data_IF_232426908675
#
_entry.id   IF_232426908675
#
_cell.length_a   1.000
_cell.length_b   1.000
_cell.length_c   1.000
_cell.angle_alpha   90.00
_cell.angle_beta   90.00
_cell.angle_gamma   90.00
#
_symmetry.space_group_name_H-M   'P 1'
#
loop_
_entity.id
_entity.type
_entity.pdbx_description
1 polymer ?
#
# COMPACT_ATOMS: atom_id res chain seq x y z
N UNK A 1 10.48 33.63 0.04
CA UNK A 1 8.71 33.46 0.05
C UNK A 1 8.25 32.37 0.29
N UNK A 2 7.37 31.22 0.68
CA UNK A 2 7.31 30.55 0.83
C UNK A 2 5.72 30.46 0.29
N UNK A 3 5.17 29.56 -0.72
CA UNK A 3 3.68 29.69 -0.94
C UNK A 3 2.97 27.92 -0.89
N UNK A 4 1.82 28.34 -0.10
CA UNK A 4 0.83 27.00 -0.25
C UNK A 4 -0.23 27.20 -0.54
N UNK A 5 -0.60 26.04 -2.08
CA UNK A 5 -1.47 25.90 -2.77
C UNK A 5 -2.48 24.33 -2.32
N UNK A 6 -3.27 25.01 -2.64
CA UNK A 6 -4.50 24.03 -2.73
C UNK A 6 -5.00 23.18 -4.12
N UNK A 7 -4.37 21.88 -4.39
CA UNK A 7 -4.22 21.46 -5.36
C UNK A 7 -6.05 20.71 -5.61
N UNK A 8 -6.91 20.27 -4.54
CA UNK A 8 -8.07 19.66 -4.94
C UNK A 8 -7.75 18.63 -4.82
N UNK A 9 -8.83 17.50 -5.05
CA UNK A 9 -8.98 15.68 -5.03
C UNK A 9 -8.37 15.38 -5.99
N UNK A 10 -9.26 16.18 -7.88
CA UNK A 10 -8.80 15.77 -9.14
C UNK A 10 -7.14 16.37 -10.04
N UNK A 11 -6.36 16.81 -9.23
CA UNK A 11 -5.32 17.16 -9.62
C UNK A 11 -4.38 16.42 -10.70
N UNK A 12 -4.16 16.44 -11.81
CA UNK A 12 -3.24 16.02 -12.59
C UNK A 12 -2.05 16.07 -11.88
N UNK A 13 -1.29 16.01 -11.89
CA UNK A 13 0.53 15.48 -12.33
C UNK A 13 1.24 15.24 -13.33
N UNK A 14 1.84 16.14 -14.35
CA UNK A 14 2.64 15.65 -15.49
C UNK A 14 4.09 15.60 -15.38
N UNK A 15 4.87 14.33 -15.41
CA UNK A 15 6.21 14.83 -15.03
C UNK A 15 6.90 14.24 -16.27
N UNK A 16 7.52 15.51 -16.92
CA UNK A 16 8.19 15.37 -17.78
C UNK A 16 10.22 15.32 -17.53
N UNK A 17 11.06 15.41 -18.85
CA UNK A 17 12.76 15.17 -18.64
C UNK A 17 12.81 16.36 -17.48
N UNK A 18 12.11 17.47 -17.57
CA UNK A 18 13.15 18.69 -16.83
C UNK A 18 11.92 19.68 -16.26
N UNK A 19 10.75 18.72 -16.33
CA UNK A 19 9.50 19.88 -15.75
C UNK A 19 8.56 18.89 -14.99
N UNK A 20 7.86 19.79 -14.07
CA UNK A 20 7.16 18.97 -13.33
C UNK A 20 5.71 19.68 -13.47
N UNK A 21 4.31 20.02 -14.33
CA UNK A 21 2.88 20.32 -14.29
C UNK A 21 2.28 20.13 -13.25
N UNK A 22 2.01 20.82 -12.44
CA UNK A 22 0.97 20.51 -11.76
C UNK A 22 -0.64 21.05 -12.02
N UNK A 23 -1.76 20.78 -12.52
CA UNK A 23 -2.80 20.88 -12.99
C UNK A 23 -3.84 20.76 -12.42
N UNK A 24 -4.62 21.82 -11.73
CA UNK A 24 -5.65 22.11 -10.76
C UNK A 24 -6.74 22.03 -11.87
N UNK A 25 -8.34 22.41 -11.35
CA UNK A 25 -9.43 23.15 -11.66
C UNK A 25 -9.22 24.51 -12.02
N UNK A 26 -8.49 24.68 -11.49
CA UNK A 26 -8.48 26.60 -11.54
C UNK A 26 -7.40 26.92 -12.32
N UNK A 27 -5.78 26.02 -11.94
CA UNK A 27 -4.41 26.75 -12.77
C UNK A 27 -3.80 25.46 -12.62
N UNK A 28 -2.88 25.47 -13.73
CA UNK A 28 -1.65 25.62 -13.84
C UNK A 28 -0.43 25.89 -13.41
N UNK A 29 0.53 24.63 -12.48
CA UNK A 29 2.06 25.32 -12.07
C UNK A 29 2.91 24.54 -12.43
N UNK A 30 3.78 25.21 -13.34
CA UNK A 30 4.99 24.36 -13.33
C UNK A 30 6.44 24.65 -12.52
N UNK A 31 7.46 23.68 -12.31
CA UNK A 31 7.95 23.99 -11.90
C UNK A 31 9.40 22.72 -12.05
N UNK A 32 10.66 23.53 -12.31
CA UNK A 32 12.04 22.95 -12.87
C UNK A 32 12.17 21.71 -11.88
N UNK A 33 12.05 21.32 -10.44
CA UNK A 33 12.28 20.74 -9.65
C UNK A 33 11.12 20.66 -8.56
N UNK A 34 10.65 18.93 -8.84
CA UNK A 34 9.63 18.97 -7.80
C UNK A 34 9.76 17.53 -6.91
N UNK A 35 9.99 17.89 -5.70
CA UNK A 35 9.85 16.45 -4.63
C UNK A 35 8.86 16.17 -4.52
N UNK A 36 8.35 14.95 -4.98
CA UNK A 36 6.77 13.90 -4.39
C UNK A 36 7.53 13.17 -3.17
N UNK A 37 6.99 13.77 -1.97
CA UNK A 37 7.46 13.37 -0.76
C UNK A 37 5.80 12.90 0.25
N UNK A 38 4.98 12.70 -0.78
CA UNK A 38 3.73 11.65 -0.28
C UNK A 38 4.10 10.48 0.16
N UNK A 39 5.04 9.88 0.17
CA UNK A 39 5.78 8.37 0.91
C UNK A 39 4.77 7.50 -0.16
N UNK A 40 4.94 6.18 0.55
CA UNK A 40 4.16 4.77 0.05
C UNK A 40 2.60 5.09 -0.32
N UNK A 41 2.27 4.30 -1.16
CA UNK A 41 0.37 4.17 -1.22
C UNK A 41 0.33 2.97 -0.88
N UNK A 42 -0.66 2.32 -0.53
CA UNK A 42 -1.23 2.04 0.12
C UNK A 42 -1.45 0.64 -1.56
N UNK A 43 -1.21 -0.42 -1.07
CA UNK A 43 -1.10 -1.46 -2.65
C UNK A 43 -2.61 -2.19 -2.29
N UNK A 44 -3.02 -2.94 -3.39
CA UNK A 44 -4.29 -3.45 -3.60
C UNK A 44 -3.98 -4.64 -4.04
N UNK A 45 -4.79 -5.79 -4.17
CA UNK A 45 -4.92 -6.96 -4.78
C UNK A 45 -4.36 -7.05 -6.05
N UNK A 46 -4.37 -6.05 -6.73
CA UNK A 46 -4.22 -5.96 -8.41
C UNK A 46 -2.62 -5.41 -8.52
N UNK A 47 -2.07 -5.09 -7.61
CA UNK A 47 -0.57 -4.93 -7.50
C UNK A 47 0.36 -5.92 -6.81
N UNK A 48 -0.23 -7.32 -6.73
CA UNK A 48 0.75 -7.88 -6.25
C UNK A 48 1.03 -8.48 -7.30
N UNK A 49 2.83 -8.70 -7.08
CA UNK A 49 3.87 -9.30 -7.93
C UNK A 49 3.53 -10.94 -7.95
N UNK A 50 2.54 -11.50 -7.78
CA UNK A 50 2.95 -13.08 -7.49
C UNK A 50 1.02 -13.13 -8.61
N UNK A 51 1.60 -13.70 -9.84
CA UNK A 51 0.23 -13.49 -10.84
C UNK A 51 -0.84 -14.73 -10.76
N UNK A 52 -0.39 -16.11 -9.86
CA UNK A 52 -1.21 -16.97 -9.72
C UNK A 52 -2.07 -16.44 -8.24
N UNK A 53 -1.50 -16.02 -6.93
CA UNK A 53 -2.16 -15.76 -5.95
C UNK A 53 -2.52 -14.61 -6.03
N UNK A 54 -2.24 -13.34 -6.94
CA UNK A 54 -3.19 -12.36 -7.22
C UNK A 54 -4.99 -12.69 -8.32
N UNK A 55 -4.32 -13.60 -9.20
CA UNK A 55 -5.66 -13.69 -9.87
C UNK A 55 -6.68 -14.94 -8.55
N UNK A 56 -6.05 -16.02 -7.84
CA UNK A 56 -7.04 -16.56 -6.95
C UNK A 56 -7.54 -15.45 -5.98
N UNK A 57 -6.97 -14.32 -5.75
CA UNK A 57 -7.25 -13.29 -4.55
C UNK A 57 -8.64 -12.64 -5.17
N UNK A 58 -8.21 -12.01 -6.42
CA UNK A 58 -9.38 -11.52 -7.29
C UNK A 58 -10.62 -12.34 -7.50
N UNK A 59 -10.28 -13.34 -7.77
CA UNK A 59 -11.87 -14.75 -7.43
C UNK A 59 -12.49 -14.56 -6.13
N UNK A 60 -11.96 -14.48 -5.23
CA UNK A 60 -12.68 -14.47 -3.90
C UNK A 60 -13.44 -12.83 -3.96
N UNK A 61 -13.10 -11.77 -4.60
CA UNK A 61 -13.38 -11.00 -4.50
C UNK A 61 -12.98 -9.61 -4.08
N UNK A 62 -11.26 -10.39 -3.54
CA UNK A 62 -10.88 -9.53 -2.96
C UNK A 62 -10.16 -8.13 -3.66
N UNK A 63 -10.49 -7.22 -3.26
CA UNK A 63 -10.15 -5.92 -3.59
C UNK A 63 -9.09 -5.58 -3.19
N UNK A 64 -8.60 -5.92 -1.35
CA UNK A 64 -7.87 -5.77 -0.60
C UNK A 64 -7.46 -6.69 0.32
N UNK A 65 -6.43 -7.24 0.48
CA UNK A 65 -6.13 -8.48 1.15
C UNK A 65 -6.56 -8.44 2.31
N UNK A 66 -7.45 -9.52 2.84
CA UNK A 66 -7.94 -9.80 4.48
C UNK A 66 -6.81 -10.36 5.21
N UNK A 67 -6.24 -9.75 6.16
CA UNK A 67 -5.37 -9.60 6.92
C UNK A 67 -5.67 -10.02 8.22
N UNK A 68 -5.83 -11.15 9.20
CA UNK A 68 -5.58 -11.49 10.47
C UNK A 68 -4.60 -10.45 11.87
N UNK A 69 -5.02 -10.70 12.73
CA UNK A 69 -3.87 -9.76 13.65
C UNK A 69 -2.66 -10.18 13.67
N UNK A 70 -2.40 -11.27 13.17
CA UNK A 70 -0.81 -12.26 12.61
C UNK A 70 -0.48 -11.95 11.25
N UNK A 71 -1.11 -11.01 10.84
CA UNK A 71 -0.91 -10.51 9.38
C UNK A 71 -1.35 -11.72 8.47
N UNK A 72 -1.68 -12.96 8.69
CA UNK A 72 -1.75 -13.93 7.80
C UNK A 72 -3.01 -13.78 7.30
N UNK A 73 -2.86 -13.92 5.85
CA UNK A 73 -4.41 -14.09 4.79
C UNK A 73 -5.25 -14.71 5.39
N UNK A 74 -6.50 -14.27 5.02
CA UNK A 74 -7.30 -15.09 5.80
C UNK A 74 -8.50 -15.42 4.85
N UNK A 75 -8.31 -15.07 3.40
CA UNK A 75 -9.66 -15.44 2.22
C UNK A 75 -8.43 -16.55 1.12
N UNK A 76 -8.85 -17.18 0.46
CA UNK A 76 -8.13 -18.17 -0.13
C UNK A 76 -7.63 -19.28 0.28
N UNK A 77 -8.57 -20.93 0.31
CA UNK A 77 -8.13 -21.57 1.35
C UNK A 77 -6.73 -22.02 1.29
N UNK A 78 -6.07 -21.71 -0.24
CA UNK A 78 -4.55 -22.24 -0.41
C UNK A 78 -3.86 -21.40 0.41
N UNK A 79 -4.04 -20.14 0.57
CA UNK A 79 -3.39 -19.50 1.27
C UNK A 79 -3.82 -18.36 2.84
N UNK A 80 -4.96 -18.88 3.32
CA UNK A 80 -5.20 -19.03 4.97
C UNK A 80 -4.15 -19.36 5.59
N UNK A 81 -3.86 -18.97 6.51
CA UNK A 81 -2.65 -18.50 7.37
C UNK A 81 -1.43 -18.88 6.84
N UNK A 82 -0.93 -18.97 6.08
CA UNK A 82 -0.04 -19.64 5.33
C UNK A 82 1.28 -18.56 4.51
N UNK A 83 0.58 -17.85 4.13
CA UNK A 83 0.85 -16.09 3.50
C UNK A 83 0.75 -14.91 4.55
N UNK A 84 1.63 -14.54 4.93
CA UNK A 84 2.04 -13.12 5.82
C UNK A 84 2.28 -11.87 5.15
N UNK A 85 1.41 -10.94 4.73
CA UNK A 85 1.10 -9.93 4.29
C UNK A 85 2.21 -8.92 5.89
N UNK A 86 3.58 -8.51 5.69
CA UNK A 86 3.95 -7.81 6.85
C UNK A 86 5.07 -6.68 6.02
N UNK A 87 4.54 -6.46 4.34
CA UNK A 87 4.88 -4.94 3.50
C UNK A 87 3.97 -3.66 4.32
N UNK A 88 4.77 -2.57 4.78
CA UNK A 88 3.90 -1.37 5.29
C UNK A 88 2.84 -1.25 3.82
N UNK A 89 2.89 -1.16 2.34
CA UNK A 89 2.07 -0.80 1.64
C UNK A 89 0.32 -1.37 1.26
N UNK A 90 1.00 -2.53 2.72
CA UNK A 90 -0.69 -3.86 2.35
C UNK A 90 -1.35 -3.22 3.35
N UNK A 91 -0.92 -2.85 4.96
CA UNK A 91 -1.19 -2.58 5.96
C UNK A 91 -1.99 -1.05 6.06
N UNK A 92 -1.82 -0.30 5.35
CA UNK A 92 -1.91 0.98 5.09
C UNK A 92 -3.86 1.64 4.91
N UNK A 93 -4.31 0.32 4.31
CA UNK A 93 -5.21 0.66 4.69
C UNK A 93 -6.30 0.51 5.89
N UNK A 94 -5.37 -0.20 7.21
CA UNK A 94 -6.10 -0.38 7.82
C UNK A 94 -5.41 0.26 9.03
N UNK A 95 -3.95 0.87 8.53
CA UNK A 95 -3.45 1.28 9.60
C UNK A 95 -2.21 2.25 8.79
N UNK A 96 -3.26 3.54 8.34
CA UNK A 96 -2.29 4.94 7.99
C UNK A 96 -1.15 5.12 9.00
N UNK A 97 -0.31 5.46 8.37
CA UNK A 97 1.29 5.76 9.22
C UNK A 97 1.83 4.44 10.02
N UNK A 98 1.68 3.98 9.50
CA UNK A 98 2.25 2.22 10.22
C UNK A 98 3.79 2.57 10.16
N UNK A 99 4.38 3.22 10.99
CA UNK A 99 5.99 2.78 11.26
C UNK A 99 6.57 1.74 11.31
N UNK A 100 7.02 0.99 10.29
CA UNK A 100 7.70 -0.47 10.03
C UNK A 100 8.62 -0.45 10.78
N UNK A 101 9.34 0.30 11.49
CA UNK A 101 10.77 0.05 12.22
C UNK A 101 10.56 0.08 13.60
N UNK A 102 9.62 0.98 14.30
CA UNK A 102 9.13 0.51 15.25
C UNK A 102 8.30 -0.53 15.88
N UNK A 103 7.58 -1.05 14.86
CA UNK A 103 6.77 -2.38 15.09
C UNK A 103 7.36 -3.43 14.51
N UNK A 104 8.51 -3.47 13.62
CA UNK A 104 9.00 -4.55 13.37
C UNK A 104 9.01 -5.71 14.00
N UNK A 105 9.68 -5.63 14.92
CA UNK A 105 10.05 -6.80 16.26
C UNK A 105 8.79 -7.45 16.55
N UNK A 106 7.40 -6.58 16.78
CA UNK A 106 6.29 -7.01 17.11
C UNK A 106 5.53 -7.53 16.04
N UNK A 107 5.74 -6.86 14.97
CA UNK A 107 5.20 -7.91 13.44
C UNK A 107 5.40 -9.36 13.29
N UNK A 108 6.65 -8.92 13.48
CA UNK A 108 7.58 -10.38 13.26
C UNK A 108 7.26 -11.68 14.19
N UNK A 109 7.17 -11.20 15.53
CA UNK A 109 6.15 -12.24 16.26
C UNK A 109 5.19 -12.43 16.24
N UNK A 110 3.88 -12.08 15.53
CA UNK A 110 2.98 -12.14 15.63
C UNK A 110 2.48 -12.60 14.62
N UNK A 111 3.37 -12.61 13.40
CA UNK A 111 3.19 -13.24 12.14
C UNK A 111 4.14 -15.27 12.31
N UNK A 112 4.77 -15.17 13.16
CA UNK A 112 5.90 -16.19 13.71
C UNK A 112 4.40 -16.95 14.92
N UNK A 113 4.02 -16.43 15.18
CA UNK A 113 3.03 -17.07 15.98
C UNK A 113 1.89 -17.56 15.52
N UNK A 114 1.06 -16.94 13.85
CA UNK A 114 0.09 -17.25 13.48
C UNK A 114 0.56 -18.62 12.38
N UNK A 115 2.06 -18.24 12.01
CA UNK A 115 2.44 -19.27 10.99
C UNK A 115 2.87 -21.12 11.87
N UNK A 116 2.91 -20.66 13.24
CA UNK A 116 3.39 -21.71 13.89
C UNK A 116 2.11 -22.80 14.14
N UNK A 117 0.89 -22.08 14.10
CA UNK A 117 -0.84 -22.63 14.59
C UNK A 117 -1.32 -22.77 13.25
N UNK A 118 -0.75 -22.53 11.95
CA UNK A 118 -1.38 -23.56 10.66
C UNK A 118 -0.66 -24.57 10.18
N UNK A 119 0.52 -24.96 10.87
CA UNK A 119 1.29 -25.94 10.38
C UNK A 119 1.00 -27.43 11.22
N UNK A 120 -0.72 -27.38 11.84
CA UNK A 120 -1.08 -28.25 12.92
C UNK A 120 -2.68 -28.39 11.98
#
# INVERSE_FOLDING_TARGET
MIRILSLGHDYEMQVEDKLTTIITYEDRYTFDVFIDARGQKALKTKDLPFPSLRAQLLACGDEIPEVSVDYTLQTAEMGRGRIAFGALPWLMHDRPFVQGLVVCAEMGAAIARGMSKAGR
#
